data_IF_111926397644
#
_entry.id   IF_111926397644
#
_cell.length_a   1.000
_cell.length_b   1.000
_cell.length_c   1.000
_cell.angle_alpha   90.00
_cell.angle_beta   90.00
_cell.angle_gamma   90.00
#
_symmetry.space_group_name_H-M   'P 1'
#
loop_
_entity.id
_entity.type
_entity.pdbx_description
1 polymer ?
#
# COMPACT_ATOMS: atom_id res chain seq x y z
N UNK A 1 39.96 -1.05 40.16
CA UNK A 1 39.79 -2.25 39.21
C UNK A 1 38.15 -2.27 38.55
N UNK A 2 37.53 -2.25 39.66
CA UNK A 2 35.89 -2.15 38.75
C UNK A 2 35.25 -1.06 38.33
N UNK A 3 35.59 0.24 38.26
CA UNK A 3 34.98 1.60 37.56
C UNK A 3 35.47 1.73 36.02
N UNK A 4 36.31 0.90 35.70
CA UNK A 4 36.90 0.94 34.26
C UNK A 4 35.81 -0.61 33.01
N UNK A 5 35.49 -1.55 33.81
CA UNK A 5 34.37 -2.28 33.01
C UNK A 5 32.90 -1.48 33.25
N UNK A 6 32.57 -0.97 33.83
CA UNK A 6 31.68 -0.45 33.69
C UNK A 6 31.55 0.94 32.41
N UNK A 7 32.61 1.91 32.37
CA UNK A 7 32.93 2.44 31.24
C UNK A 7 32.88 1.71 29.90
N UNK A 8 33.14 0.76 29.71
CA UNK A 8 33.18 -0.21 28.65
C UNK A 8 32.09 -0.82 27.90
N UNK A 9 31.28 -1.27 28.95
CA UNK A 9 29.97 -1.86 28.79
C UNK A 9 28.95 -0.61 28.70
N UNK A 10 29.11 0.43 29.40
CA UNK A 10 28.15 1.90 28.84
C UNK A 10 28.69 2.45 27.72
N UNK A 11 29.80 2.02 27.19
CA UNK A 11 30.10 2.66 26.04
C UNK A 11 29.77 2.15 24.18
N UNK A 12 29.60 0.71 24.99
CA UNK A 12 28.88 -0.73 24.23
C UNK A 12 27.29 -0.56 24.14
N UNK A 13 26.73 -0.58 25.20
CA UNK A 13 25.49 -0.18 25.15
C UNK A 13 24.45 0.41 24.82
N UNK A 14 25.21 1.75 24.99
CA UNK A 14 24.40 3.45 24.15
C UNK A 14 24.27 3.34 22.99
N UNK A 15 25.65 3.10 21.72
CA UNK A 15 25.55 2.74 20.43
C UNK A 15 24.20 1.86 19.88
N UNK A 16 24.43 0.70 20.60
CA UNK A 16 23.41 -0.18 20.35
C UNK A 16 21.69 0.08 20.49
N UNK A 17 21.77 0.69 21.25
CA UNK A 17 20.35 1.42 21.74
C UNK A 17 19.88 2.28 20.64
N UNK A 18 20.72 2.75 20.52
CA UNK A 18 20.45 4.15 19.11
C UNK A 18 20.72 3.55 17.76
N UNK A 19 21.08 2.70 17.91
CA UNK A 19 20.92 1.88 16.40
C UNK A 19 19.68 1.28 16.22
N UNK A 20 18.49 0.87 17.28
CA UNK A 20 17.41 -0.14 17.64
C UNK A 20 16.24 0.84 16.99
N UNK A 21 16.60 2.19 17.79
CA UNK A 21 15.53 3.40 17.64
C UNK A 21 15.13 4.04 16.40
N UNK A 22 15.67 3.85 15.38
CA UNK A 22 16.10 4.52 14.17
C UNK A 22 15.84 3.53 13.27
N UNK A 23 15.03 2.66 13.11
CA UNK A 23 14.00 1.94 12.28
C UNK A 23 12.94 2.95 11.27
N UNK A 24 13.44 3.44 10.62
CA UNK A 24 12.87 3.86 9.27
C UNK A 24 11.59 3.71 9.06
N UNK A 25 10.22 3.76 9.69
CA UNK A 25 9.80 2.43 8.78
C UNK A 25 8.88 3.93 7.76
N UNK A 26 9.39 3.64 6.74
CA UNK A 26 8.58 4.29 5.56
C UNK A 26 7.41 3.96 5.32
N UNK A 27 6.71 5.04 5.54
CA UNK A 27 5.12 5.40 5.61
C UNK A 27 4.84 5.61 4.63
N UNK A 28 4.16 4.19 4.07
CA UNK A 28 3.61 4.11 2.43
C UNK A 28 2.45 5.50 2.29
N UNK A 29 2.88 6.30 1.55
CA UNK A 29 2.21 7.78 1.12
C UNK A 29 0.60 7.17 0.24
N UNK A 30 -0.36 7.42 1.46
CA UNK A 30 -1.71 7.09 0.51
C UNK A 30 -2.12 8.20 -0.46
N UNK A 31 -2.69 7.88 -1.28
CA UNK A 31 -3.56 8.95 -2.08
C UNK A 31 -4.39 9.57 -1.35
N UNK A 32 -4.97 11.17 -1.89
CA UNK A 32 -5.31 11.77 -1.11
C UNK A 32 -6.15 11.27 0.26
N UNK A 33 -5.33 11.10 1.10
CA UNK A 33 -4.65 11.14 2.72
C UNK A 33 -5.50 12.31 3.44
N UNK A 34 -5.72 13.06 3.02
CA UNK A 34 -6.23 14.42 3.91
C UNK A 34 -7.93 14.16 3.81
N UNK A 35 -8.79 13.60 2.76
CA UNK A 35 -9.89 13.43 3.00
C UNK A 35 -10.51 12.62 3.92
N UNK A 36 -11.58 13.04 4.39
CA UNK A 36 -12.49 12.52 5.45
C UNK A 36 -12.68 11.01 5.59
N UNK A 37 -12.80 10.33 4.12
CA UNK A 37 -13.04 8.87 4.19
C UNK A 37 -11.87 8.42 4.22
N UNK A 38 -10.55 8.89 4.16
CA UNK A 38 -9.05 8.79 3.67
C UNK A 38 -8.75 8.71 5.33
N UNK A 39 -9.65 9.48 6.11
CA UNK A 39 -8.55 9.72 7.70
C UNK A 39 -9.68 8.42 8.48
N UNK A 40 -10.93 8.32 8.24
CA UNK A 40 -11.23 6.88 9.01
C UNK A 40 -10.64 5.79 8.15
N UNK A 41 -10.11 5.09 6.83
CA UNK A 41 -9.53 4.42 6.36
C UNK A 41 -7.94 4.11 7.18
N UNK A 42 -7.61 5.40 7.28
CA UNK A 42 -6.41 5.31 8.16
C UNK A 42 -6.61 5.07 9.37
N UNK A 43 -7.47 5.55 10.20
CA UNK A 43 -7.56 5.04 11.60
C UNK A 43 -8.01 3.53 12.03
N UNK A 44 -9.16 3.13 11.22
CA UNK A 44 -9.76 2.39 11.04
C UNK A 44 -8.39 0.86 10.69
N UNK A 45 -7.91 0.88 9.52
CA UNK A 45 -6.65 0.02 9.25
C UNK A 45 -5.13 0.01 9.58
N UNK A 46 -4.75 1.03 10.73
CA UNK A 46 -3.68 1.39 11.12
C UNK A 46 -3.95 1.06 12.35
N UNK A 47 -4.97 0.49 13.09
CA UNK A 47 -5.32 0.12 14.56
C UNK A 47 -4.66 -1.17 14.99
N UNK A 48 -4.07 -2.13 13.86
CA UNK A 48 -3.66 -3.46 14.07
C UNK A 48 -2.21 -3.79 13.58
N UNK A 49 -2.32 -3.37 12.27
CA UNK A 49 -1.07 -3.38 11.26
C UNK A 49 -0.80 -2.24 10.72
N UNK A 50 0.38 -2.34 9.53
CA UNK A 50 0.92 -1.50 8.96
C UNK A 50 -0.73 -1.10 7.83
N UNK A 51 -1.07 -0.11 7.73
CA UNK A 51 -1.91 0.70 6.55
C UNK A 51 -1.66 -0.25 5.38
N UNK A 52 -2.28 -1.15 4.73
CA UNK A 52 -2.15 -1.45 3.37
C UNK A 52 -2.83 -0.13 2.47
N UNK A 53 -2.49 -0.61 1.06
CA UNK A 53 -2.82 0.79 0.18
C UNK A 53 -4.75 0.04 -0.03
N UNK A 54 -4.90 1.14 -0.51
CA UNK A 54 -6.35 1.21 -0.99
C UNK A 54 -6.39 0.32 -2.21
N UNK A 55 -5.54 0.47 -3.05
CA UNK A 55 -4.88 0.04 -3.96
C UNK A 55 -4.37 -1.45 -4.67
N UNK A 56 -4.17 -2.17 -3.41
CA UNK A 56 -3.51 -3.71 -3.42
C UNK A 56 -4.52 -4.72 -3.71
N UNK A 57 -5.43 -4.18 -3.65
CA UNK A 57 -6.62 -5.29 -4.37
C UNK A 57 -7.71 -4.62 -4.96
N UNK A 58 -8.62 -4.91 -5.50
CA UNK A 58 -9.46 -4.80 -6.33
C UNK A 58 -10.93 -4.50 -5.35
N UNK A 59 -11.56 -3.52 -5.53
CA UNK A 59 -12.97 -3.43 -4.67
C UNK A 59 -13.95 -4.77 -4.27
N UNK A 60 -14.30 -5.44 -4.93
CA UNK A 60 -14.86 -6.71 -4.56
C UNK A 60 -13.94 -7.76 -3.22
N UNK A 61 -12.69 -7.75 -3.73
CA UNK A 61 -11.75 -8.34 -2.65
C UNK A 61 -11.40 -7.24 -1.47
N UNK A 62 -11.41 -6.31 -1.71
CA UNK A 62 -11.51 -5.80 -0.29
C UNK A 62 -12.89 -5.54 0.15
N UNK A 63 -14.16 -6.00 -0.24
CA UNK A 63 -15.29 -6.51 0.51
C UNK A 63 -15.22 -7.58 1.36
N UNK A 64 -14.92 -8.33 0.64
CA UNK A 64 -14.82 -10.11 1.23
C UNK A 64 -13.20 -10.02 2.39
N UNK A 65 -12.32 -9.36 2.21
CA UNK A 65 -11.30 -8.84 3.29
C UNK A 65 -11.94 -8.32 4.56
N UNK A 66 -12.39 -7.20 3.98
CA UNK A 66 -12.90 -6.55 5.47
C UNK A 66 -13.69 -7.36 6.01
N UNK A 67 -15.07 -8.00 5.40
CA UNK A 67 -15.67 -9.22 6.03
C UNK A 67 -14.64 -10.18 6.84
N UNK A 68 -13.94 -10.61 6.34
CA UNK A 68 -13.05 -11.51 6.45
C UNK A 68 -12.41 -10.78 8.20
N UNK A 69 -11.86 -10.22 8.15
CA UNK A 69 -10.94 -8.90 9.39
C UNK A 69 -12.51 -8.49 10.33
N UNK A 70 -13.57 -8.72 10.54
CA UNK A 70 -14.32 -8.70 11.21
C UNK A 70 -14.25 -9.59 12.11
N UNK A 71 -13.95 -10.89 12.04
CA UNK A 71 -14.21 -12.08 12.82
C UNK A 71 -12.57 -12.32 13.47
N UNK A 72 -11.60 -11.30 13.13
CA UNK A 72 -10.61 -11.26 14.29
C UNK A 72 -10.07 -10.10 14.98
N UNK A 73 -11.05 -9.84 15.85
CA UNK A 73 -10.92 -8.67 17.04
C UNK A 73 -10.78 -6.88 16.56
N UNK A 74 -11.45 -6.65 15.16
CA UNK A 74 -11.08 -5.36 14.62
C UNK A 74 -12.20 -4.58 15.68
N UNK A 75 -11.50 -3.09 16.40
CA UNK A 75 -12.33 -2.64 16.57
C UNK A 75 -13.75 -2.51 15.74
N UNK A 76 -15.07 -2.74 16.22
CA UNK A 76 -16.09 -2.96 15.24
C UNK A 76 -16.34 -1.78 14.59
N UNK A 77 -15.75 -1.68 13.33
CA UNK A 77 -15.82 -0.66 12.37
C UNK A 77 -17.38 -0.18 12.21
N UNK A 78 -17.97 0.27 12.69
CA UNK A 78 -19.83 1.29 12.26
C UNK A 78 -19.79 1.20 11.32
N UNK A 79 -20.99 1.04 11.16
CA UNK A 79 -22.08 1.00 9.67
C UNK A 79 -21.70 2.28 8.58
N UNK A 80 -21.51 3.33 9.49
CA UNK A 80 -21.05 4.53 9.15
C UNK A 80 -19.90 4.45 8.67
N UNK A 81 -18.63 4.08 9.78
CA UNK A 81 -17.42 3.86 8.87
C UNK A 81 -16.60 2.64 7.91
N UNK A 82 -17.85 1.77 7.91
CA UNK A 82 -17.30 1.22 6.48
C UNK A 82 -17.59 1.36 5.54
N UNK A 83 -18.74 2.01 5.47
CA UNK A 83 -19.05 2.78 3.92
C UNK A 83 -18.24 4.10 3.98
N UNK A 84 -17.90 5.02 4.53
CA UNK A 84 -16.29 5.59 4.16
C UNK A 84 -15.16 5.00 4.04
N UNK A 85 -14.82 3.93 4.53
CA UNK A 85 -13.54 2.56 4.23
C UNK A 85 -13.79 2.22 2.79
N UNK A 86 -15.02 1.90 2.48
CA UNK A 86 -15.50 1.34 1.25
C UNK A 86 -15.83 2.14 -0.04
N UNK A 87 -16.59 3.07 0.31
CA UNK A 87 -16.14 4.79 -0.19
C UNK A 87 -14.57 5.03 -1.00
N UNK A 88 -13.44 5.30 -0.17
CA UNK A 88 -12.52 5.47 -0.35
C UNK A 88 -11.74 4.33 -1.03
N UNK A 89 -12.02 3.04 -0.93
CA UNK A 89 -11.14 2.10 -1.60
C UNK A 89 -11.44 1.75 -2.89
N UNK A 90 -13.43 2.49 -3.13
CA UNK A 90 -13.34 2.29 -3.94
C UNK A 90 -13.68 3.26 -5.01
N UNK A 91 -13.30 4.27 -4.61
CA UNK A 91 -12.73 5.65 -5.26
C UNK A 91 -11.30 5.62 -5.70
N UNK A 92 -10.41 5.04 -5.26
CA UNK A 92 -8.69 4.92 -5.19
C UNK A 92 -8.93 3.73 -6.56
N UNK A 93 -10.24 2.39 -6.32
CA UNK A 93 -9.58 1.62 -7.24
C UNK A 93 -10.08 1.80 -8.75
N UNK A 94 -11.09 2.82 -8.81
CA UNK A 94 -11.68 3.15 -10.12
C UNK A 94 -10.30 4.61 -10.85
N UNK A 95 -10.09 5.23 -9.95
CA UNK A 95 -9.02 5.95 -10.42
C UNK A 95 -7.42 5.24 -10.81
N UNK A 96 -7.46 4.14 -9.88
CA UNK A 96 -6.35 3.69 -11.19
C UNK A 96 -6.29 2.80 -12.21
N UNK A 97 -7.93 2.19 -11.75
CA UNK A 97 -8.72 1.66 -13.31
C UNK A 97 -8.41 2.81 -14.93
N UNK A 98 -8.87 4.22 -14.56
CA UNK A 98 -9.07 5.06 -15.04
C UNK A 98 -7.52 5.11 -16.28
N UNK A 99 -6.61 5.14 -14.63
CA UNK A 99 -5.33 5.75 -15.76
C UNK A 99 -4.78 4.61 -16.49
N UNK A 100 -5.10 3.78 -15.75
CA UNK A 100 -4.46 2.17 -16.34
C UNK A 100 -5.07 2.53 -18.01
N UNK A 101 -6.77 1.95 -17.67
CA UNK A 101 -7.23 2.32 -19.06
C UNK A 101 -7.39 3.42 -20.13
N UNK A 102 -6.69 4.93 -19.46
CA UNK A 102 -6.42 5.84 -20.53
C UNK A 102 -4.76 5.65 -21.24
N UNK A 103 -3.64 4.79 -20.50
CA UNK A 103 -2.37 5.12 -20.47
C UNK A 103 -2.12 3.76 -21.10
N UNK A 104 -2.41 2.35 -21.19
CA UNK A 104 -2.53 1.19 -21.28
C UNK A 104 -3.33 0.81 -22.45
N UNK A 105 -4.76 0.56 -21.82
CA UNK A 105 -6.36 0.40 -22.65
C UNK A 105 -6.36 0.65 -24.17
N UNK A 106 -5.59 1.82 -24.90
CA UNK A 106 -5.45 1.46 -25.77
C UNK A 106 -4.84 0.47 -26.62
N UNK A 107 -3.94 -0.29 -26.07
CA UNK A 107 -2.92 -1.68 -26.37
C UNK A 107 -3.11 -2.81 -25.73
N UNK A 108 -3.41 -2.32 -24.70
CA UNK A 108 -3.88 -3.56 -23.97
C UNK A 108 -4.92 -4.12 -23.27
N UNK A 109 -5.39 -5.08 -23.45
CA UNK A 109 -6.57 -5.81 -22.34
C UNK A 109 -6.61 -5.48 -20.99
N UNK A 110 -6.97 -4.89 -19.87
CA UNK A 110 -7.17 -5.28 -18.60
C UNK A 110 -6.59 -6.12 -18.24
N UNK A 111 -5.86 -7.12 -17.55
CA UNK A 111 -5.86 -8.06 -17.53
C UNK A 111 -6.94 -9.18 -16.38
N UNK A 112 -7.11 -10.11 -16.96
CA UNK A 112 -7.94 -10.89 -15.61
C UNK A 112 -7.35 -11.32 -14.93
N UNK A 113 -8.35 -12.20 -13.63
CA UNK A 113 -7.70 -12.05 -12.36
C UNK A 113 -6.86 -12.86 -12.16
N UNK A 114 -6.58 -13.57 -13.10
CA UNK A 114 -6.11 -15.44 -12.84
C UNK A 114 -4.69 -15.06 -13.82
N UNK A 115 -4.08 -14.46 -14.28
CA UNK A 115 -3.09 -14.13 -15.57
C UNK A 115 -1.92 -14.10 -14.41
N UNK A 116 -1.44 -13.18 -14.03
CA UNK A 116 -0.45 -12.77 -13.92
C UNK A 116 0.56 -13.03 -12.28
N UNK A 117 2.10 -13.28 -12.60
CA UNK A 117 2.81 -13.26 -11.37
C UNK A 117 3.27 -11.77 -10.97
N UNK A 118 3.60 -11.62 -9.83
CA UNK A 118 3.42 -10.49 -9.56
C UNK A 118 4.89 -9.85 -9.62
N UNK A 119 6.19 -10.40 -9.95
CA UNK A 119 7.39 -10.35 -9.56
C UNK A 119 7.95 -9.42 -10.96
N UNK A 120 7.15 -9.15 -12.51
CA UNK A 120 7.65 -9.11 -13.18
C UNK A 120 7.24 -7.29 -13.75
N UNK A 121 6.27 -7.16 -13.16
CA UNK A 121 5.48 -5.31 -13.89
C UNK A 121 6.50 -4.45 -12.83
N UNK A 122 7.35 -3.94 -12.03
CA UNK A 122 8.20 -2.91 -11.78
C UNK A 122 8.96 -2.60 -12.60
N UNK A 123 9.89 -3.54 -13.25
CA UNK A 123 10.86 -4.16 -14.38
C UNK A 123 10.05 -3.61 -15.69
N UNK A 124 8.84 -3.90 -16.13
CA UNK A 124 8.27 -4.37 -17.23
C UNK A 124 7.70 -2.74 -17.51
N UNK A 125 7.01 -2.06 -16.60
CA UNK A 125 7.08 -0.45 -17.25
C UNK A 125 8.31 0.39 -16.92
N UNK A 126 9.53 -0.35 -16.59
CA UNK A 126 10.67 0.58 -17.21
C UNK A 126 11.04 -0.15 -18.50
N UNK A 127 10.42 -1.22 -19.25
CA UNK A 127 11.44 -1.79 -20.49
C UNK A 127 9.92 -1.39 -21.44
N UNK A 128 9.46 -0.15 -21.94
CA UNK A 128 8.55 0.62 -22.74
C UNK A 128 9.03 1.41 -23.46
N UNK A 129 10.14 1.22 -23.94
CA UNK A 129 11.42 1.73 -24.86
C UNK A 129 10.99 2.27 -26.02
N UNK A 130 11.12 3.36 -25.79
CA UNK A 130 11.15 4.65 -26.83
C UNK A 130 9.52 4.86 -27.27
N UNK A 131 8.45 3.87 -27.41
CA UNK A 131 7.57 4.02 -28.25
C UNK A 131 6.30 4.67 -27.31
N UNK A 132 6.31 4.89 -26.06
CA UNK A 132 5.29 4.95 -24.73
C UNK A 132 5.79 6.49 -24.18
N UNK A 133 4.59 7.20 -24.20
CA UNK A 133 4.01 8.97 -23.68
C UNK A 133 4.76 8.05 -22.16
N UNK A 134 6.05 9.39 -22.10
CA UNK A 134 6.33 9.43 -20.82
C UNK A 134 5.23 9.81 -19.68
N UNK A 135 5.95 8.64 -18.66
CA UNK A 135 4.46 8.81 -17.48
C UNK A 135 5.17 9.67 -16.12
N UNK A 136 4.55 10.30 -15.99
CA UNK A 136 4.56 11.01 -14.15
C UNK A 136 5.16 10.02 -13.19
N UNK A 137 5.83 9.95 -12.52
CA UNK A 137 6.01 8.82 -10.90
C UNK A 137 4.75 8.80 -10.75
N UNK A 138 3.73 10.04 -10.20
CA UNK A 138 2.56 9.18 -9.78
C UNK A 138 1.42 8.09 -10.71
N UNK A 139 1.56 8.52 -12.03
CA UNK A 139 1.26 7.38 -13.29
C UNK A 139 1.83 6.71 -13.17
N UNK A 140 2.93 6.45 -13.49
CA UNK A 140 3.60 5.16 -13.00
C UNK A 140 3.18 4.44 -11.77
N UNK A 141 3.52 4.72 -10.61
CA UNK A 141 3.31 4.23 -9.71
C UNK A 141 1.71 3.86 -9.58
N UNK A 142 0.45 5.00 -9.92
CA UNK A 142 -0.80 4.35 -10.37
C UNK A 142 -1.07 3.24 -10.91
N UNK A 143 -0.22 3.02 -12.30
CA UNK A 143 -0.66 1.22 -13.53
C UNK A 143 0.74 0.29 -12.54
N UNK A 144 1.26 1.07 -11.83
CA UNK A 144 2.12 -0.58 -10.96
C UNK A 144 0.84 -0.94 -9.94
N UNK A 145 0.51 -0.11 -9.38
CA UNK A 145 -0.41 -0.51 -8.35
C UNK A 145 -1.75 -1.19 -8.71
N UNK A 146 -2.18 -0.78 -9.84
CA UNK A 146 -3.31 -1.17 -10.93
C UNK A 146 -3.35 -2.93 -10.89
N UNK A 147 -2.10 -2.98 -11.63
CA UNK A 147 -1.58 -4.34 -12.29
C UNK A 147 -1.38 -5.35 -10.86
N UNK A 148 -0.60 -5.31 -10.44
CA UNK A 148 -0.08 -5.63 -8.81
C UNK A 148 -1.74 -6.10 -7.87
N UNK A 149 -2.56 -5.66 -8.14
CA UNK A 149 -4.15 -6.21 -7.44
C UNK A 149 -4.27 -7.12 -8.37
N UNK A 150 -4.00 -7.28 -9.17
CA UNK A 150 -4.70 -8.45 -10.23
C UNK A 150 -3.31 -9.35 -10.37
N UNK A 151 -2.22 -9.54 -9.61
CA UNK A 151 -1.07 -10.10 -9.43
C UNK A 151 -1.25 -11.25 -8.71
N UNK A 152 -0.74 -12.47 -8.92
CA UNK A 152 -1.11 -13.85 -7.93
C UNK A 152 0.00 -13.32 -7.29
N UNK A 153 0.24 -14.17 -6.33
CA UNK A 153 1.25 -14.14 -5.27
C UNK A 153 2.05 -15.51 -5.61
#
# INVERSE_FOLDING_TARGET
MYRRKYHILVLLVLPALVLFFNGCVTMQKLPEERSADAQVYIERCSACHTIPHPSRLNFHHWKDKIVAMEGYQMPVIKSKEKEAVLSYIKTQSKKDFKIFKLRCGKCHIPPEMEELESKKWEDLIVVLDGKMPVFSEEEKSSVIRYLQAFAKK
#
